data_IF_031214528136
#
_entry.id   IF_031214528136
#
_cell.length_a   1.000
_cell.length_b   1.000
_cell.length_c   1.000
_cell.angle_alpha   90.00
_cell.angle_beta   90.00
_cell.angle_gamma   90.00
#
_symmetry.space_group_name_H-M   'P 1'
#
loop_
_entity.id
_entity.type
_entity.pdbx_description
1 polymer ?
#
# COMPACT_ATOMS: atom_id res chain seq x y z
N UNK A 1 -25.23 2.74 8.42
CA UNK A 1 -25.25 2.54 10.45
C UNK A 1 -23.73 2.10 10.67
N UNK A 2 -22.46 2.39 11.37
CA UNK A 2 -21.46 1.76 11.32
C UNK A 2 -21.20 1.53 13.35
N UNK A 3 -20.93 0.62 13.58
CA UNK A 3 -20.42 0.65 15.06
C UNK A 3 -18.83 0.06 14.98
N UNK A 4 -18.10 1.08 15.40
CA UNK A 4 -16.75 0.81 15.81
C UNK A 4 -16.19 0.38 17.14
N UNK A 5 -15.55 -0.87 17.31
CA UNK A 5 -14.06 -1.19 18.20
C UNK A 5 -13.11 -1.05 17.77
N UNK A 6 -12.02 -0.59 18.04
CA UNK A 6 -10.96 -0.45 17.91
C UNK A 6 -9.62 -0.58 19.62
N UNK A 7 -8.99 -1.45 19.06
CA UNK A 7 -8.22 -1.71 20.34
C UNK A 7 -6.62 -1.65 19.98
N UNK A 8 -5.89 -1.19 20.86
CA UNK A 8 -4.52 -1.08 20.21
C UNK A 8 -3.26 -0.39 21.63
N UNK A 9 -1.48 -0.96 21.09
CA UNK A 9 -1.31 -0.38 21.85
C UNK A 9 0.40 0.33 20.72
N UNK A 10 0.97 0.91 21.74
CA UNK A 10 1.88 1.29 21.17
C UNK A 10 3.33 0.76 22.27
N UNK A 11 4.36 0.35 21.50
CA UNK A 11 5.53 -0.27 22.81
C UNK A 11 6.90 0.26 21.65
N UNK A 12 7.63 1.03 23.33
CA UNK A 12 8.89 2.21 22.53
C UNK A 12 10.10 1.22 23.32
N UNK A 13 11.31 0.70 22.74
CA UNK A 13 12.04 -0.35 23.18
C UNK A 13 13.19 0.56 22.68
N UNK A 14 14.30 -0.57 23.64
CA UNK A 14 15.82 0.19 22.44
C UNK A 14 16.13 -1.66 22.05
N UNK A 15 16.89 -1.55 20.96
CA UNK A 15 17.45 -3.01 20.90
C UNK A 15 18.86 -2.33 20.21
N UNK A 16 19.84 -2.93 20.53
CA UNK A 16 21.20 -2.54 20.22
C UNK A 16 21.40 -1.24 20.48
N UNK A 17 20.59 -0.32 21.64
CA UNK A 17 21.01 1.04 22.27
C UNK A 17 20.26 2.03 21.05
N UNK A 18 19.54 1.31 20.37
CA UNK A 18 18.70 2.07 19.10
C UNK A 18 17.19 2.07 19.10
N UNK A 19 16.62 3.03 19.12
CA UNK A 19 15.04 3.18 19.32
C UNK A 19 14.21 2.59 18.42
N UNK A 20 13.37 2.05 19.04
CA UNK A 20 12.25 1.18 18.27
C UNK A 20 10.69 1.44 18.36
N UNK A 21 9.81 1.41 17.92
CA UNK A 21 8.56 1.67 17.82
C UNK A 21 7.82 0.67 17.62
N UNK A 22 7.31 -0.38 18.35
CA UNK A 22 6.37 -1.94 17.63
C UNK A 22 4.88 -0.88 18.22
N UNK A 23 3.76 -0.94 16.83
CA UNK A 23 2.44 -0.61 16.68
C UNK A 23 1.91 -1.67 16.89
N UNK A 24 0.78 -2.37 17.08
CA UNK A 24 -0.17 -3.58 17.04
C UNK A 24 -1.62 -2.72 17.36
N UNK A 25 -2.33 -2.66 16.28
CA UNK A 25 -3.88 -2.51 16.54
C UNK A 25 -4.53 -3.21 15.87
N UNK A 26 -6.12 -4.19 16.58
CA UNK A 26 -7.23 -4.49 16.79
C UNK A 26 -8.19 -4.06 15.83
N UNK A 27 -9.22 -4.02 14.79
CA UNK A 27 -10.28 -3.33 15.11
C UNK A 27 -11.40 -4.68 14.55
N UNK A 28 -12.65 -3.95 14.61
CA UNK A 28 -13.93 -4.50 14.35
C UNK A 28 -14.89 -3.40 14.19
N UNK A 29 -15.43 -3.64 12.86
CA UNK A 29 -16.21 -2.80 12.33
C UNK A 29 -17.53 -3.41 12.16
N UNK A 30 -18.87 -3.20 12.39
CA UNK A 30 -19.92 -3.54 12.47
C UNK A 30 -21.00 -3.07 11.32
N UNK A 31 -21.40 -3.30 10.36
CA UNK A 31 -22.18 -2.33 9.16
C UNK A 31 -23.35 -2.98 9.14
N UNK A 32 -23.97 -2.13 9.31
CA UNK A 32 -25.96 -2.15 8.54
C UNK A 32 -26.22 -1.13 8.02
N UNK A 33 -27.68 -1.42 7.32
CA UNK A 33 -28.04 -0.72 6.33
C UNK A 33 -27.10 -0.39 5.17
N UNK A 34 -26.47 -1.48 4.55
CA UNK A 34 -25.68 -1.22 3.45
C UNK A 34 -26.19 -1.31 2.15
N UNK A 35 -26.04 -0.63 1.58
CA UNK A 35 -26.46 -0.45 0.08
C UNK A 35 -25.08 -1.37 -0.84
N UNK A 36 -25.78 -2.35 -1.43
CA UNK A 36 -25.04 -2.79 -2.29
C UNK A 36 -24.68 -2.30 -3.58
N UNK A 37 -22.99 -2.92 -4.12
CA UNK A 37 -22.96 -2.18 -5.01
C UNK A 37 -21.72 -3.17 -5.90
N UNK A 38 -21.79 -3.32 -6.57
CA UNK A 38 -20.35 -3.63 -8.00
C UNK A 38 -19.99 -3.04 -8.33
N UNK A 39 -18.69 -2.89 -8.79
CA UNK A 39 -17.51 -2.36 -9.43
C UNK A 39 -17.48 -2.83 -10.83
N UNK A 40 -18.26 -2.30 -12.25
CA UNK A 40 -18.29 -2.72 -13.47
C UNK A 40 -16.96 -1.64 -14.12
N UNK A 41 -15.98 -2.35 -14.58
CA UNK A 41 -14.98 -1.77 -15.44
C UNK A 41 -13.99 -0.88 -14.06
N UNK A 42 -14.93 0.66 -14.20
CA UNK A 42 -14.18 1.75 -13.00
C UNK A 42 -15.35 2.42 -12.75
N UNK A 43 -16.58 1.90 -12.53
CA UNK A 43 -17.73 2.56 -12.71
C UNK A 43 -18.60 1.84 -11.53
N UNK A 44 -18.93 2.27 -10.48
CA UNK A 44 -19.49 2.22 -8.77
C UNK A 44 -20.66 1.94 -9.61
N UNK A 45 -21.77 1.08 -9.50
CA UNK A 45 -23.08 0.80 -9.67
C UNK A 45 -23.51 0.15 -8.41
N UNK A 46 -24.80 0.78 -8.21
CA UNK A 46 -25.71 0.74 -6.56
C UNK A 46 -26.67 0.34 -6.93
N UNK A 47 -26.85 -0.82 -6.13
CA UNK A 47 -28.35 -1.22 -6.31
C UNK A 47 -29.78 -1.36 -5.26
N UNK A 48 -29.44 0.08 -5.11
CA UNK A 48 -30.85 1.27 -4.93
C UNK A 48 -30.90 1.09 -3.24
N UNK A 49 -31.34 -0.45 -2.53
CA UNK A 49 -31.69 -0.87 -1.44
C UNK A 49 -30.89 -0.91 -0.29
N UNK A 50 -31.12 -0.06 0.79
CA UNK A 50 -29.90 -0.43 2.36
C UNK A 50 -30.35 -2.11 2.87
N UNK A 51 -30.69 -3.09 2.24
CA UNK A 51 -30.86 -4.44 2.31
C UNK A 51 -29.65 -5.40 2.77
N UNK A 52 -28.46 -4.86 2.96
CA UNK A 52 -27.42 -5.53 3.47
C UNK A 52 -26.61 -5.43 4.81
N UNK A 53 -26.27 -6.09 5.19
CA UNK A 53 -25.70 -6.21 6.59
C UNK A 53 -24.25 -6.57 6.14
N UNK A 54 -23.23 -5.73 6.94
CA UNK A 54 -21.61 -6.63 7.19
C UNK A 54 -20.76 -5.90 8.14
N UNK A 55 -19.53 -6.87 8.04
CA UNK A 55 -18.22 -6.33 8.76
C UNK A 55 -17.04 -5.78 8.16
N UNK A 56 -16.28 -5.30 8.87
CA UNK A 56 -14.84 -5.18 8.70
C UNK A 56 -14.05 -5.35 9.81
N UNK A 57 -13.07 -6.24 9.78
CA UNK A 57 -12.07 -6.78 10.68
C UNK A 57 -10.66 -6.52 10.53
N UNK A 58 -9.72 -6.59 10.94
CA UNK A 58 -8.69 -6.81 10.74
C UNK A 58 -7.41 -6.38 11.97
N UNK A 59 -6.28 -6.43 11.86
CA UNK A 59 -5.41 -6.50 12.39
C UNK A 59 -4.09 -5.80 12.00
N UNK A 60 -3.30 -4.77 12.53
CA UNK A 60 -2.32 -3.68 12.09
C UNK A 60 -1.28 -3.64 12.54
N UNK A 61 -0.41 -4.33 12.18
CA UNK A 61 1.05 -4.53 12.73
C UNK A 61 1.98 -3.24 12.19
N UNK A 62 2.87 -2.90 12.92
CA UNK A 62 3.80 -1.63 12.77
C UNK A 62 5.42 -1.62 13.67
N UNK A 63 6.02 -1.88 12.69
CA UNK A 63 7.64 -2.25 13.09
C UNK A 63 8.61 -0.97 12.55
N UNK A 64 8.55 0.38 13.60
CA UNK A 64 9.33 1.42 13.19
C UNK A 64 10.67 1.72 13.73
N UNK A 65 11.69 1.95 13.27
CA UNK A 65 12.91 2.45 13.96
C UNK A 65 14.35 3.17 13.24
N UNK A 66 15.06 3.02 14.42
CA UNK A 66 16.34 2.92 13.32
C UNK A 66 16.94 1.77 13.08
N UNK A 67 16.78 0.63 12.35
CA UNK A 67 17.95 -0.12 11.94
C UNK A 67 19.37 0.01 11.37
N UNK A 68 19.21 1.13 10.70
CA UNK A 68 20.88 1.44 10.77
C UNK A 68 21.23 3.07 11.24
N UNK A 69 22.16 3.28 12.18
CA UNK A 69 22.79 4.45 12.65
C UNK A 69 21.71 5.90 12.14
N UNK A 70 21.39 6.35 12.35
CA UNK A 70 20.82 7.39 11.43
C UNK A 70 19.75 7.89 10.71
N UNK A 71 19.38 6.72 10.65
CA UNK A 71 18.03 6.34 9.23
C UNK A 71 17.19 5.55 10.20
N UNK A 72 16.25 6.44 9.65
CA UNK A 72 14.68 5.54 9.75
C UNK A 72 13.98 4.86 9.15
N UNK A 73 13.29 3.50 9.15
CA UNK A 73 13.31 2.48 8.41
C UNK A 73 11.93 1.90 9.10
N UNK A 74 11.01 0.77 8.38
CA UNK A 74 10.01 0.35 8.62
C UNK A 74 9.45 -0.54 8.62
N UNK A 75 8.52 -1.76 8.67
CA UNK A 75 7.98 -2.33 8.60
C UNK A 75 6.32 -2.88 8.99
N UNK A 76 5.43 -3.13 7.82
CA UNK A 76 3.73 -2.64 8.50
C UNK A 76 3.28 -4.34 7.70
N UNK A 77 2.62 -4.92 8.62
CA UNK A 77 1.74 -5.47 8.11
C UNK A 77 0.18 -5.69 8.58
N UNK A 78 -0.86 -5.62 7.40
CA UNK A 78 -1.60 -5.51 7.39
C UNK A 78 -3.09 -6.69 7.64
N UNK A 79 -3.79 -7.46 7.75
CA UNK A 79 -4.68 -8.36 8.01
C UNK A 79 -5.39 -8.13 7.86
N UNK A 80 -7.07 -7.83 7.29
CA UNK A 80 -8.22 -7.41 7.00
C UNK A 80 -9.43 -8.63 6.43
N UNK A 81 -10.29 -8.90 6.81
CA UNK A 81 -11.14 -9.17 6.18
C UNK A 81 -12.77 -8.57 6.03
N UNK A 82 -12.78 -8.16 4.91
CA UNK A 82 -14.19 -7.15 4.69
C UNK A 82 -15.47 -8.08 3.80
N UNK A 83 -16.81 -8.38 4.39
CA UNK A 83 -17.43 -8.92 3.88
C UNK A 83 -19.13 -8.17 4.09
N UNK A 84 -20.07 -8.40 3.28
CA UNK A 84 -21.27 -8.14 3.34
C UNK A 84 -22.42 -9.10 3.32
N UNK A 85 -23.50 -9.58 3.76
CA UNK A 85 -24.65 -10.59 3.98
C UNK A 85 -25.72 -9.73 2.45
N UNK A 86 -25.88 -10.13 2.02
CA UNK A 86 -26.83 -10.30 0.69
C UNK A 86 -27.78 -11.18 0.40
N UNK A 87 -28.81 -11.56 0.91
CA UNK A 87 -29.77 -12.35 0.42
C UNK A 87 -28.83 -14.01 1.42
N UNK A 88 -28.68 -13.73 2.48
CA UNK A 88 -27.94 -14.79 3.43
C UNK A 88 -27.04 -15.48 3.51
N UNK A 89 -26.24 -14.77 1.51
CA UNK A 89 -24.96 -15.42 1.24
C UNK A 89 -23.71 -14.71 2.02
N UNK A 90 -22.49 -14.60 2.39
CA UNK A 90 -21.83 -13.89 2.45
C UNK A 90 -20.66 -13.61 1.27
N UNK A 91 -20.40 -12.11 1.03
CA UNK A 91 -19.92 -12.01 -0.41
C UNK A 91 -19.00 -10.67 0.02
N UNK A 92 -17.37 -11.03 -0.40
CA UNK A 92 -16.84 -9.81 0.02
C UNK A 92 -16.80 -8.54 -0.42
N UNK A 93 -16.30 -7.26 0.14
CA UNK A 93 -16.66 -6.23 -0.11
C UNK A 93 -15.42 -5.69 -1.39
N UNK A 94 -15.62 -5.17 -2.46
CA UNK A 94 -14.93 -4.63 -3.15
C UNK A 94 -13.35 -4.22 -3.00
N UNK A 95 -13.39 -3.75 -1.50
CA UNK A 95 -12.56 -3.61 -0.68
C UNK A 95 -11.48 -4.20 -0.11
N UNK A 96 -12.28 -5.72 -0.03
CA UNK A 96 -11.16 -6.43 0.99
C UNK A 96 -9.94 -7.13 0.05
N UNK A 97 -9.07 -6.33 0.70
CA UNK A 97 -7.38 -6.99 0.68
C UNK A 97 -6.82 -7.89 1.90
N UNK A 98 -7.23 -9.26 1.99
CA UNK A 98 -6.77 -10.00 3.07
C UNK A 98 -5.25 -9.45 3.86
N UNK A 99 -4.22 -9.29 2.72
CA UNK A 99 -3.19 -8.46 3.69
C UNK A 99 -2.54 -7.79 2.68
N UNK A 100 -1.63 -7.12 2.90
CA UNK A 100 -0.80 -5.86 3.00
C UNK A 100 0.80 -5.77 3.71
N UNK A 101 1.63 -6.26 3.24
CA UNK A 101 2.73 -5.77 3.44
C UNK A 101 3.54 -4.78 3.05
N UNK A 102 3.86 -3.75 3.60
CA UNK A 102 4.98 -2.73 3.22
C UNK A 102 6.51 -2.59 3.97
N UNK A 103 7.38 -2.35 2.82
CA UNK A 103 8.36 -2.52 3.60
C UNK A 103 9.41 -0.86 3.50
N UNK A 104 10.01 0.20 4.12
CA UNK A 104 11.05 0.92 3.70
C UNK A 104 11.81 0.85 4.80
N UNK A 105 13.37 0.62 4.04
CA UNK A 105 14.10 0.41 4.77
C UNK A 105 15.48 1.76 3.65
N UNK A 106 16.05 2.09 4.78
CA UNK A 106 17.43 3.21 4.11
C UNK A 106 18.73 2.85 5.19
N UNK A 107 19.81 2.55 4.21
CA UNK A 107 21.00 2.83 4.65
C UNK A 107 22.07 3.50 4.00
N UNK A 108 23.06 4.24 4.75
CA UNK A 108 24.14 4.31 4.22
C UNK A 108 25.22 3.57 3.96
N UNK A 109 26.06 3.86 2.80
CA UNK A 109 27.45 3.14 2.00
C UNK A 109 27.99 3.07 3.77
N UNK A 110 28.82 1.87 3.55
CA UNK A 110 29.91 1.55 4.54
C UNK A 110 30.85 2.78 4.42
N UNK A 111 31.49 3.08 5.93
CA UNK A 111 33.04 4.00 5.29
C UNK A 111 32.01 5.38 5.02
N UNK A 112 30.51 5.92 4.40
CA UNK A 112 30.46 7.11 3.91
C UNK A 112 29.07 7.35 4.37
N UNK A 113 29.00 8.78 4.96
CA UNK A 113 27.03 9.64 5.20
C UNK A 113 26.98 9.87 3.92
N UNK A 114 28.18 10.33 2.51
CA UNK A 114 27.53 10.97 1.20
C UNK A 114 26.68 10.12 0.65
N UNK A 115 26.20 8.49 0.73
CA UNK A 115 25.87 7.62 -0.29
C UNK A 115 24.72 7.16 0.61
N UNK A 116 23.35 7.31 -0.15
CA UNK A 116 22.32 6.93 1.23
C UNK A 116 21.70 6.23 0.10
N UNK A 117 21.28 5.06 0.31
CA UNK A 117 20.12 3.86 -0.43
C UNK A 117 18.99 3.63 -0.18
N UNK A 118 17.88 4.03 -0.69
CA UNK A 118 16.77 3.56 -0.27
C UNK A 118 15.90 2.45 -0.84
N UNK A 119 15.21 1.24 -0.10
CA UNK A 119 14.32 0.14 -0.99
C UNK A 119 13.20 0.43 -0.47
N UNK A 120 12.38 0.04 -0.77
CA UNK A 120 10.87 0.02 -0.34
C UNK A 120 9.90 -1.15 -1.31
N UNK A 121 9.33 -1.92 -0.42
CA UNK A 121 8.82 -3.13 -1.13
C UNK A 121 7.09 -3.05 -0.94
N UNK A 122 6.46 -3.56 -1.25
CA UNK A 122 4.83 -3.71 -1.42
C UNK A 122 4.25 -5.05 -1.71
N UNK A 123 3.64 -5.65 -1.42
CA UNK A 123 3.20 -6.39 -1.49
C UNK A 123 1.75 -6.13 -0.83
N UNK A 124 0.54 -6.88 -1.13
CA UNK A 124 -0.76 -6.94 -1.49
C UNK A 124 -1.54 -7.74 -1.91
N UNK A 125 -2.28 -8.54 -1.30
CA UNK A 125 -3.45 -9.32 -1.56
C UNK A 125 -4.45 -8.73 -2.97
N UNK A 126 -5.02 -9.64 -4.09
CA UNK A 126 -5.43 -8.85 -4.82
C UNK A 126 -7.12 -8.11 -4.62
N UNK A 127 -7.45 -7.46 -5.31
CA UNK A 127 -8.89 -7.11 -4.96
C UNK A 127 -9.96 -8.10 -5.27
N UNK A 128 -11.34 -8.38 -5.10
CA UNK A 128 -12.00 -8.85 -5.47
C UNK A 128 -12.53 -8.56 -7.10
N UNK A 129 -13.32 -8.83 -7.48
CA UNK A 129 -14.19 -8.12 -8.74
C UNK A 129 -14.83 -9.11 -9.74
N UNK A 130 -16.24 -8.84 -10.26
CA UNK A 130 -17.01 -9.74 -10.54
C UNK A 130 -17.04 -9.58 -12.22
N UNK A 131 -17.78 -10.10 -13.05
CA UNK A 131 -17.97 -10.18 -14.02
C UNK A 131 -19.47 -9.39 -14.26
N UNK A 132 -19.24 -8.54 -15.10
CA UNK A 132 -20.85 -7.33 -15.05
C UNK A 132 -21.94 -8.12 -15.96
N UNK A 133 -22.93 -7.84 -15.15
CA UNK A 133 -24.33 -7.95 -15.67
C UNK A 133 -24.60 -9.59 -15.13
N UNK A 134 -24.07 -9.88 -14.27
CA UNK A 134 -24.14 -11.10 -13.11
C UNK A 134 -24.54 -10.87 -11.65
N UNK A 135 -25.24 -11.39 -11.51
CA UNK A 135 -25.38 -11.01 -9.72
C UNK A 135 -24.28 -11.52 -8.82
N UNK A 136 -24.37 -10.28 -7.79
CA UNK A 136 -23.23 -9.91 -7.05
C UNK A 136 -23.24 -11.34 -6.43
N UNK A 137 -24.08 -12.30 -5.82
CA UNK A 137 -23.75 -13.44 -4.94
C UNK A 137 -22.63 -14.62 -6.08
N UNK A 138 -22.92 -14.26 -7.03
CA UNK A 138 -22.20 -15.35 -8.17
C UNK A 138 -20.97 -14.94 -9.05
N UNK A 139 -19.69 -15.80 -8.40
CA UNK A 139 -18.34 -15.83 -8.91
C UNK A 139 -17.59 -14.40 -8.50
N UNK A 140 -17.27 -14.11 -7.23
CA UNK A 140 -16.22 -13.35 -7.12
C UNK A 140 -15.11 -13.77 -7.46
N UNK A 141 -14.25 -13.15 -8.45
CA UNK A 141 -12.80 -13.36 -8.83
C UNK A 141 -12.11 -12.24 -7.76
N UNK A 142 -10.54 -12.73 -7.64
CA UNK A 142 -9.68 -11.85 -7.20
C UNK A 142 -8.65 -11.58 -8.22
N UNK A 143 -8.55 -10.23 -8.08
CA UNK A 143 -7.28 -10.04 -9.11
C UNK A 143 -5.46 -10.88 -8.56
N UNK A 144 -4.75 -10.90 -9.19
CA UNK A 144 -3.70 -11.22 -8.96
C UNK A 144 -2.95 -10.32 -8.06
N UNK A 145 -2.09 -10.81 -6.90
CA UNK A 145 -1.75 -10.13 -5.95
C UNK A 145 -0.68 -8.30 -6.59
N UNK A 146 -0.63 -7.83 -6.07
CA UNK A 146 -0.04 -6.38 -5.98
C UNK A 146 1.56 -6.97 -5.38
N UNK A 147 2.91 -6.24 -6.36
CA UNK A 147 4.23 -6.75 -5.81
C UNK A 147 4.71 -5.35 -6.85
N UNK A 148 5.46 -4.91 -5.71
CA UNK A 148 6.01 -3.65 -5.92
C UNK A 148 7.69 -3.54 -5.47
N UNK A 149 8.90 -3.58 -5.85
CA UNK A 149 9.87 -3.47 -5.59
C UNK A 149 10.55 -1.90 -5.80
N UNK A 150 11.04 -0.82 -5.23
CA UNK A 150 11.21 0.44 -5.75
C UNK A 150 12.85 0.67 -4.42
N UNK A 151 13.38 1.12 -6.25
CA UNK A 151 15.29 1.41 -5.13
C UNK A 151 15.07 2.67 -6.05
N UNK A 152 16.33 3.74 -4.25
CA UNK A 152 16.76 4.62 -4.36
C UNK A 152 18.27 4.66 -4.09
N UNK A 153 19.04 5.77 -4.71
CA UNK A 153 20.02 6.23 -4.37
C UNK A 153 20.23 7.53 -4.94
N UNK A 154 20.67 8.02 -3.59
CA UNK A 154 21.46 9.50 -3.05
C UNK A 154 22.88 9.53 -2.66
N UNK A 155 23.25 10.56 -3.59
CA UNK A 155 24.61 11.00 -3.13
C UNK A 155 24.52 13.03 -2.30
N UNK A 156 25.03 13.18 -1.82
CA UNK A 156 25.51 14.22 -0.89
C UNK A 156 26.38 15.09 -1.60
N UNK A 157 26.52 15.81 -2.15
CA UNK A 157 27.32 16.56 -2.86
C UNK A 157 27.74 18.18 -1.83
N UNK A 158 27.22 18.60 -1.15
CA UNK A 158 27.41 19.73 -0.28
C UNK A 158 26.40 19.32 0.57
N UNK A 159 27.41 19.12 2.13
CA UNK A 159 27.90 18.88 3.25
C UNK A 159 28.13 19.99 4.26
N UNK A 160 27.45 21.29 4.42
CA UNK A 160 28.00 22.49 5.31
C UNK A 160 27.13 22.19 6.73
N UNK A 161 27.31 21.11 7.37
CA UNK A 161 27.00 20.96 8.84
C UNK A 161 27.54 22.11 9.55
N UNK A 162 29.38 22.07 9.51
CA UNK A 162 29.70 23.36 9.86
C UNK A 162 29.65 24.24 10.05
N UNK A 163 29.57 24.75 11.13
CA UNK A 163 29.04 26.58 11.72
C UNK A 163 29.91 27.47 11.06
N UNK A 164 31.14 26.89 10.99
CA UNK A 164 32.39 27.74 10.63
C UNK A 164 32.40 28.71 8.91
N UNK A 165 31.09 28.16 8.05
CA UNK A 165 31.41 28.76 6.72
C UNK A 165 30.17 29.44 6.76
N UNK A 166 29.67 30.14 7.63
CA UNK A 166 28.92 31.51 7.00
C UNK A 166 28.58 32.51 5.81
N UNK A 167 29.75 31.73 5.11
CA UNK A 167 29.52 32.21 3.38
C UNK A 167 28.34 31.51 2.28
N UNK A 168 28.13 30.48 2.53
CA UNK A 168 27.43 29.46 2.07
C UNK A 168 26.31 29.71 2.24
N UNK A 169 24.62 29.83 1.46
CA UNK A 169 23.82 29.98 1.80
C UNK A 169 23.02 28.36 1.68
N UNK A 170 23.72 27.37 1.12
CA UNK A 170 22.90 25.99 0.58
C UNK A 170 23.74 25.10 2.14
N UNK A 171 22.91 24.87 2.77
CA UNK A 171 23.39 23.37 3.64
C UNK A 171 23.96 22.47 3.45
N UNK A 172 22.92 21.46 2.65
CA UNK A 172 22.89 20.56 2.09
C UNK A 172 22.84 20.78 0.72
N UNK A 173 22.86 19.88 -0.09
CA UNK A 173 23.09 19.50 -1.67
C UNK A 173 22.81 17.76 -1.98
N UNK A 174 21.51 17.48 -2.08
CA UNK A 174 21.61 15.51 -2.17
C UNK A 174 21.29 16.24 -4.15
N UNK A 175 21.60 15.05 -4.68
CA UNK A 175 21.08 14.61 -5.85
C UNK A 175 20.79 13.18 -5.61
N UNK A 176 20.00 12.25 -6.39
CA UNK A 176 19.00 11.15 -6.37
C UNK A 176 18.46 10.62 -7.98
N UNK A 177 18.51 9.38 -7.79
CA UNK A 177 17.78 8.98 -8.91
C UNK A 177 17.22 7.65 -8.05
N UNK A 178 15.97 7.57 -8.44
CA UNK A 178 14.61 6.57 -8.07
C UNK A 178 14.53 5.94 -8.86
N UNK A 179 14.04 4.18 -9.12
CA UNK A 179 13.98 3.38 -9.84
C UNK A 179 12.79 2.88 -9.23
N UNK A 180 11.46 3.19 -9.51
CA UNK A 180 10.02 2.92 -9.73
C UNK A 180 9.85 1.48 -10.36
N UNK A 181 9.16 0.49 -9.80
CA UNK A 181 8.56 -1.07 -9.65
C UNK A 181 9.76 -1.68 -10.43
N UNK A 182 11.42 -1.55 -9.76
CA UNK A 182 12.26 -2.20 -10.26
C UNK A 182 12.26 -3.58 -11.24
N UNK A 183 11.25 -4.38 -10.57
CA UNK A 183 11.25 -5.82 -11.17
C UNK A 183 10.41 -5.61 -12.49
N UNK A 184 9.14 -4.36 -12.63
CA UNK A 184 8.83 -4.55 -13.92
C UNK A 184 7.38 -5.10 -13.64
N UNK A 185 7.00 -5.41 -12.85
CA UNK A 185 5.91 -6.50 -12.90
C UNK A 185 4.57 -5.72 -13.36
N UNK A 186 4.09 -6.22 -13.68
CA UNK A 186 2.64 -5.70 -14.36
C UNK A 186 1.80 -5.68 -13.49
N UNK A 187 1.37 -4.96 -12.50
CA UNK A 187 0.13 -4.98 -11.42
C UNK A 187 -1.15 -3.98 -12.17
N UNK A 188 -2.00 -5.51 -11.79
CA UNK A 188 -3.38 -4.88 -12.75
C UNK A 188 -4.31 -4.19 -11.42
N UNK A 189 -4.69 -3.26 -12.12
CA UNK A 189 -5.46 -2.16 -11.46
C UNK A 189 -6.98 -2.33 -11.70
N UNK A 190 -7.21 -2.76 -12.47
CA UNK A 190 -8.63 -3.11 -12.76
C UNK A 190 -9.19 -4.46 -14.28
N UNK A 191 -9.78 -4.43 -14.56
CA UNK A 191 -10.21 -5.27 -15.36
C UNK A 191 -11.41 -4.92 -16.39
N UNK A 192 -11.33 -4.47 -18.02
CA UNK A 192 -11.77 -3.88 -18.58
C UNK A 192 -12.34 -5.37 -19.37
N UNK A 193 -14.08 -5.81 -19.63
CA UNK A 193 -15.20 -6.52 -20.07
C UNK A 193 -15.41 -6.17 -21.24
N UNK A 194 -14.61 -7.08 -22.63
CA UNK A 194 -15.09 -7.59 -24.03
C UNK A 194 -15.82 -9.13 -24.12
N UNK A 195 -17.23 -8.17 -24.78
CA UNK A 195 -17.86 -9.64 -25.62
C UNK A 195 -17.82 -9.75 -26.44
N UNK A 196 -17.56 -10.90 -27.15
CA UNK A 196 -17.58 -11.36 -28.68
C UNK A 196 -18.74 -11.88 -29.30
N UNK A 197 -18.41 -11.93 -31.06
CA UNK A 197 -19.64 -12.74 -31.30
C UNK A 197 -20.42 -13.57 -30.84
N UNK A 198 -19.80 -14.05 -29.97
CA UNK A 198 -20.37 -15.40 -29.46
C UNK A 198 -21.20 -15.39 -28.40
N UNK A 199 -21.02 -14.07 -27.70
CA UNK A 199 -21.41 -14.03 -26.13
C UNK A 199 -20.39 -14.33 -24.89
N UNK A 200 -19.75 -14.42 -25.74
CA UNK A 200 -18.63 -14.48 -24.75
C UNK A 200 -17.62 -13.17 -24.29
N UNK A 201 -17.42 -13.29 -22.67
CA UNK A 201 -17.09 -11.84 -22.18
C UNK A 201 -15.77 -12.43 -21.47
N UNK A 202 -14.65 -11.78 -21.82
CA UNK A 202 -13.21 -11.60 -21.96
C UNK A 202 -12.78 -10.54 -20.78
N UNK A 203 -12.24 -10.80 -19.82
CA UNK A 203 -11.39 -9.95 -18.81
C UNK A 203 -10.19 -9.50 -19.40
N UNK A 204 -10.16 -8.37 -19.71
CA UNK A 204 -8.66 -7.55 -20.29
C UNK A 204 -7.76 -6.68 -19.12
N UNK A 205 -6.62 -7.42 -19.16
CA UNK A 205 -6.46 -6.74 -17.20
C UNK A 205 -5.81 -4.86 -17.80
N UNK A 206 -6.30 -4.26 -17.34
CA UNK A 206 -5.27 -3.07 -17.43
C UNK A 206 -4.51 -2.61 -15.96
N UNK A 207 -3.46 -2.20 -16.42
CA UNK A 207 -2.10 -2.91 -15.77
C UNK A 207 -1.73 -0.88 -15.50
N UNK A 208 -1.40 -1.11 -14.04
CA UNK A 208 -0.57 0.23 -13.57
C UNK A 208 0.72 0.32 -14.03
N UNK A 209 1.26 1.50 -14.43
CA UNK A 209 2.45 2.74 -14.52
C UNK A 209 3.90 1.22 -14.28
N UNK A 210 4.45 0.76 -15.99
CA UNK A 210 5.59 -0.07 -15.61
C UNK A 210 6.73 0.68 -14.94
N UNK A 211 7.59 -0.14 -15.37
CA UNK A 211 9.03 0.44 -14.43
C UNK A 211 9.11 2.36 -14.91
N UNK A 212 9.92 2.51 -14.08
CA UNK A 212 9.40 4.71 -13.71
C UNK A 212 11.05 4.80 -13.66
N UNK A 213 12.10 5.57 -14.03
CA UNK A 213 12.98 6.23 -13.36
C UNK A 213 12.84 7.70 -13.08
N UNK A 214 13.47 8.13 -11.88
CA UNK A 214 13.36 9.47 -11.33
C UNK A 214 14.50 10.23 -10.84
N UNK A 215 14.90 11.53 -11.33
CA UNK A 215 15.53 12.01 -10.88
C UNK A 215 15.22 13.02 -9.59
N UNK A 216 16.17 13.25 -8.49
CA UNK A 216 15.58 14.24 -7.67
C UNK A 216 16.78 15.22 -7.45
N UNK A 217 16.30 16.26 -7.00
CA UNK A 217 17.73 17.38 -6.55
C UNK A 217 16.51 17.66 -4.99
N UNK A 218 17.44 17.91 -4.31
CA UNK A 218 17.15 18.68 -2.95
C UNK A 218 18.00 19.45 -2.46
N UNK A 219 17.51 20.67 -1.88
CA UNK A 219 18.50 21.87 -1.50
C UNK A 219 17.98 22.08 0.18
N UNK A 220 18.86 22.96 0.85
CA UNK A 220 18.43 22.94 2.01
C UNK A 220 19.23 24.06 2.22
N UNK A 221 18.81 25.36 2.44
CA UNK A 221 19.29 26.27 2.99
C UNK A 221 19.46 26.49 4.49
#
# INVERSE_FOLDING_TARGET
RSIHFIAGFDYRFKMNNRPFKFTAEGYYKALGNLVPYSVNNVKVVYYGDNMCSGHAAGLDLKLFGEFVPGTDSWVSLSLMNTSMKLNGKSIPLPTDQRYAVNMFFTDYFPGTTRWKMSLKLALADGLPFSAPHRELESNVFRAPAYKRADIGLNYRIIDNNDRHNKRNPIRNLWVGAECLNLLGINNVNSYYWITDVTDQQYAVPNYLTGRQINVKVSVDF
#
